data_IF_358320562967
#
_entry.id   IF_358320562967
#
_cell.length_a   1.000
_cell.length_b   1.000
_cell.length_c   1.000
_cell.angle_alpha   90.00
_cell.angle_beta   90.00
_cell.angle_gamma   90.00
#
_symmetry.space_group_name_H-M   'P 1'
#
loop_
_entity.id
_entity.type
_entity.pdbx_description
1 polymer ?
#
# COMPACT_ATOMS: atom_id res chain seq x y z
N UNK A 1 -9.81 -26.61 -6.46
CA UNK A 1 -11.08 -26.51 -7.19
C UNK A 1 -11.79 -25.61 -7.40
N UNK A 2 -12.33 -25.32 -8.26
CA UNK A 2 -13.22 -23.44 -8.71
C UNK A 2 -14.46 -23.62 -7.71
N UNK A 3 -14.25 -22.34 -7.54
CA UNK A 3 -15.82 -21.80 -6.48
C UNK A 3 -16.40 -21.08 -7.62
N UNK A 4 -17.95 -20.55 -7.35
CA UNK A 4 -18.52 -19.27 -7.81
C UNK A 4 -17.79 -18.36 -6.72
N UNK A 5 -17.50 -17.31 -7.85
CA UNK A 5 -16.61 -15.96 -7.24
C UNK A 5 -18.14 -15.52 -6.64
N UNK A 6 -18.08 -14.74 -5.38
CA UNK A 6 -18.85 -13.98 -5.01
C UNK A 6 -18.23 -13.07 -4.59
N UNK A 7 -18.63 -11.33 -4.37
CA UNK A 7 -18.19 -10.22 -3.79
C UNK A 7 -17.82 -10.16 -2.35
N UNK A 8 -16.57 -9.92 -1.99
CA UNK A 8 -16.12 -10.12 -0.48
C UNK A 8 -15.73 -8.27 -0.26
N UNK A 9 -16.61 -7.90 1.09
CA UNK A 9 -15.45 -6.51 1.27
C UNK A 9 -14.29 -6.81 1.04
N UNK A 10 -13.50 -5.54 0.81
CA UNK A 10 -12.54 -5.26 0.53
C UNK A 10 -11.68 -4.15 1.42
N UNK A 11 -10.23 -4.06 1.62
CA UNK A 11 -9.17 -3.13 1.95
C UNK A 11 -8.74 -1.94 0.57
N UNK A 12 -9.08 -1.00 0.58
CA UNK A 12 -8.28 -0.05 -0.29
C UNK A 12 -6.94 -0.30 -0.54
N UNK A 13 -6.45 -0.19 -1.91
CA UNK A 13 -4.88 0.13 -1.93
C UNK A 13 -5.16 0.86 -3.13
N UNK A 14 -4.54 2.34 -2.77
CA UNK A 14 -4.59 3.44 -3.26
C UNK A 14 -3.46 4.40 -3.45
N UNK A 15 -2.82 4.36 -5.19
CA UNK A 15 -1.90 4.93 -5.06
C UNK A 15 -2.29 6.36 -5.73
N UNK A 16 -1.68 7.64 -5.52
CA UNK A 16 -1.29 8.89 -5.29
C UNK A 16 -0.37 9.49 -6.05
N UNK A 17 -0.29 9.27 -7.69
CA UNK A 17 0.82 10.20 -8.25
C UNK A 17 0.78 11.66 -8.57
N UNK A 18 2.04 12.04 -8.71
CA UNK A 18 1.96 13.76 -9.12
C UNK A 18 3.34 14.18 -8.87
N UNK A 19 3.80 15.27 -9.75
CA UNK A 19 4.64 16.66 -9.26
C UNK A 19 4.50 16.94 -7.59
N UNK A 20 5.85 16.97 -7.35
CA UNK A 20 5.75 17.96 -6.11
C UNK A 20 4.54 19.39 -6.30
N UNK A 21 3.98 19.63 -5.23
CA UNK A 21 3.42 20.53 -5.23
C UNK A 21 1.94 20.02 -6.12
N UNK A 22 1.79 19.18 -6.48
CA UNK A 22 0.62 18.70 -6.80
C UNK A 22 -1.18 18.21 -5.68
N UNK A 23 -0.68 18.26 -4.12
CA UNK A 23 -1.86 18.21 -3.63
C UNK A 23 -1.90 16.85 -3.37
N UNK A 24 -0.63 15.72 -3.19
CA UNK A 24 -0.99 14.51 -2.82
C UNK A 24 -0.92 13.86 -1.43
N UNK A 25 -0.53 14.94 -0.37
CA UNK A 25 -0.63 14.77 0.78
C UNK A 25 -1.94 14.82 1.55
N UNK A 26 -2.35 16.31 0.90
CA UNK A 26 -3.82 16.97 1.56
C UNK A 26 -4.97 15.47 0.71
N UNK A 27 -4.80 15.72 -0.57
CA UNK A 27 -5.82 14.57 -1.15
C UNK A 27 -5.32 13.42 -0.17
N UNK A 28 -4.41 12.90 -0.19
CA UNK A 28 -4.85 11.02 0.77
C UNK A 28 -5.51 11.80 2.11
N UNK A 29 -5.00 12.60 2.85
CA UNK A 29 -6.08 13.33 4.10
C UNK A 29 -7.44 13.29 3.88
N UNK A 30 -7.76 13.66 2.82
CA UNK A 30 -9.12 14.08 2.60
C UNK A 30 -10.02 12.83 2.27
N UNK A 31 -9.22 11.49 1.33
CA UNK A 31 -9.56 10.81 1.20
C UNK A 31 -9.85 9.66 2.83
N UNK A 32 -9.06 9.78 3.36
CA UNK A 32 -8.94 8.94 4.48
C UNK A 32 -10.11 9.68 5.63
N UNK A 33 -10.10 10.86 5.69
CA UNK A 33 -11.11 11.60 6.38
C UNK A 33 -12.47 11.39 6.41
N UNK A 34 -12.72 10.98 4.65
CA UNK A 34 -13.93 10.55 4.32
C UNK A 34 -14.15 8.69 4.35
N UNK A 35 -13.47 8.19 4.61
CA UNK A 35 -13.15 6.39 4.70
C UNK A 35 -13.43 6.32 6.04
N UNK A 36 -13.11 7.07 6.52
CA UNK A 36 -13.14 7.16 8.51
C UNK A 36 -14.79 7.99 9.16
N UNK A 37 -14.98 8.55 7.88
CA UNK A 37 -16.06 9.65 8.57
C UNK A 37 -15.62 10.74 9.12
N UNK A 38 -14.38 10.96 9.37
CA UNK A 38 -13.95 12.45 10.34
C UNK A 38 -13.13 11.45 11.34
N UNK A 39 -13.17 10.32 11.90
CA UNK A 39 -12.82 9.88 12.85
C UNK A 39 -11.29 9.57 12.52
N UNK A 40 -10.59 10.95 13.21
CA UNK A 40 -9.36 11.05 12.76
C UNK A 40 -7.78 10.36 13.88
N UNK A 41 -8.69 9.59 14.78
CA UNK A 41 -8.10 8.26 15.76
C UNK A 41 -7.86 7.74 14.66
N UNK A 42 -8.39 6.52 13.58
CA UNK A 42 -7.94 6.01 12.64
C UNK A 42 -7.52 6.32 11.66
N UNK A 43 -6.82 7.20 11.19
CA UNK A 43 -5.72 7.37 9.97
C UNK A 43 -4.53 7.92 11.27
N UNK A 44 -3.53 6.92 10.38
CA UNK A 44 -2.13 7.37 10.54
C UNK A 44 -1.03 7.52 8.99
N UNK A 45 -0.38 8.47 9.46
CA UNK A 45 0.55 9.02 8.19
C UNK A 45 2.22 8.75 8.80
N UNK A 46 2.41 8.13 7.44
CA UNK A 46 3.96 7.96 7.68
C UNK A 46 4.46 9.12 6.84
N UNK A 47 5.15 9.74 7.43
CA UNK A 47 6.03 10.96 6.66
C UNK A 47 7.28 10.89 6.43
N UNK A 48 7.67 10.86 5.23
CA UNK A 48 9.20 11.17 4.23
C UNK A 48 9.67 12.03 4.11
N UNK A 49 8.94 13.33 3.71
CA UNK A 49 8.50 14.51 3.52
C UNK A 49 9.28 15.91 4.26
N UNK A 50 9.90 15.20 5.43
CA UNK A 50 10.68 16.71 5.61
C UNK A 50 9.07 17.32 7.08
N UNK A 51 9.02 16.80 7.67
CA UNK A 51 7.64 16.85 8.76
C UNK A 51 6.32 17.72 7.56
N UNK A 52 6.07 17.47 6.37
CA UNK A 52 5.45 18.78 6.05
C UNK A 52 3.63 18.27 5.53
N UNK A 53 3.94 16.70 6.15
CA UNK A 53 2.28 16.55 6.37
C UNK A 53 2.10 17.58 7.72
N UNK A 54 2.60 17.39 8.65
CA UNK A 54 2.23 18.13 9.99
C UNK A 54 1.53 19.58 9.84
N UNK A 55 1.56 20.05 8.83
CA UNK A 55 0.98 21.63 8.45
C UNK A 55 -0.62 20.86 7.86
N UNK A 56 -1.05 20.41 7.47
CA UNK A 56 -2.08 19.87 7.36
C UNK A 56 -3.07 19.01 8.36
N UNK A 57 -2.43 18.91 9.83
CA UNK A 57 -3.61 18.56 10.84
C UNK A 57 -4.16 19.54 11.45
N UNK A 58 -5.47 19.15 11.66
CA UNK A 58 -6.20 20.05 12.53
C UNK A 58 -6.21 21.18 11.41
N UNK A 59 -6.65 20.81 10.81
CA UNK A 59 -7.36 22.30 9.40
C UNK A 59 -8.62 21.96 8.89
N UNK A 60 -9.74 22.87 9.84
CA UNK A 60 -11.59 22.67 9.33
C UNK A 60 -11.42 22.95 8.35
N UNK A 61 -10.61 24.22 7.68
CA UNK A 61 -11.01 24.61 6.52
C UNK A 61 -10.22 23.88 5.03
N UNK A 62 -9.71 22.68 5.53
CA UNK A 62 -9.45 21.85 4.74
C UNK A 62 -9.94 20.01 5.11
N UNK A 63 -10.74 20.18 5.82
CA UNK A 63 -11.83 19.32 6.16
C UNK A 63 -10.49 17.97 7.16
N UNK A 64 -10.06 18.51 7.78
CA UNK A 64 -8.62 17.26 7.96
C UNK A 64 -8.65 18.04 9.44
N UNK A 65 -8.53 16.59 10.16
CA UNK A 65 -8.36 17.15 11.59
C UNK A 65 -7.05 16.17 12.02
N UNK A 66 -6.67 16.26 13.57
CA UNK A 66 -5.05 15.31 14.03
C UNK A 66 -5.55 13.84 13.94
N UNK A 67 -4.64 13.72 13.30
CA UNK A 67 -3.92 11.95 12.48
C UNK A 67 -2.80 11.78 13.44
N UNK A 68 -2.79 10.41 13.56
CA UNK A 68 -1.81 9.92 13.91
C UNK A 68 -0.18 10.13 13.33
N UNK A 69 0.76 10.34 13.50
CA UNK A 69 1.90 10.86 12.68
C UNK A 69 3.11 10.22 13.30
N UNK A 70 3.83 9.32 12.15
CA UNK A 70 5.27 9.17 12.44
C UNK A 70 6.29 9.41 11.03
N UNK A 71 7.16 10.13 11.75
CA UNK A 71 8.06 10.24 10.74
C UNK A 71 9.33 9.25 10.26
N UNK A 72 9.52 9.10 8.96
CA UNK A 72 10.49 8.34 8.57
C UNK A 72 11.68 9.05 7.93
N UNK A 73 12.85 8.95 8.66
CA UNK A 73 14.24 9.63 8.43
C UNK A 73 15.34 8.70 7.64
N UNK A 74 15.89 8.90 6.81
CA UNK A 74 16.95 8.26 6.57
C UNK A 74 17.58 7.89 7.52
N UNK A 75 18.55 6.77 6.78
CA UNK A 75 18.08 5.77 5.74
C UNK A 75 16.63 5.18 5.55
N UNK A 76 15.96 4.96 4.17
CA UNK A 76 14.83 4.93 3.76
C UNK A 76 14.88 3.49 3.28
N UNK A 77 14.83 2.54 4.47
CA UNK A 77 15.22 1.46 4.29
C UNK A 77 13.78 0.45 4.28
N UNK A 78 13.94 -0.06 3.15
CA UNK A 78 12.35 -1.11 3.21
C UNK A 78 12.28 -2.06 4.40
N UNK A 79 12.77 -2.22 5.72
CA UNK A 79 12.21 -3.00 6.45
C UNK A 79 12.00 -2.51 7.53
N UNK A 80 12.54 -0.89 7.49
CA UNK A 80 11.85 0.11 8.21
C UNK A 80 10.45 1.09 7.61
N UNK A 81 9.73 1.02 6.68
CA UNK A 81 9.04 0.89 6.22
C UNK A 81 7.81 -0.27 6.39
N UNK A 82 8.04 -0.74 6.15
CA UNK A 82 7.64 -2.44 6.82
C UNK A 82 7.56 -2.80 8.15
N UNK A 83 8.08 -2.21 9.13
CA UNK A 83 7.97 -2.18 10.34
C UNK A 83 7.00 -0.79 10.80
N UNK A 84 7.59 0.32 10.27
CA UNK A 84 6.04 0.99 11.04
C UNK A 84 4.93 0.99 9.95
N UNK A 85 4.73 0.62 8.84
CA UNK A 85 3.42 -0.01 8.02
C UNK A 85 2.69 -0.71 8.90
N UNK A 86 3.26 -1.81 9.67
CA UNK A 86 2.71 -2.70 10.44
C UNK A 86 2.29 -1.93 11.66
N UNK A 87 3.14 -1.54 12.68
CA UNK A 87 2.82 -0.43 14.05
C UNK A 87 1.55 0.57 13.54
N UNK A 88 1.37 1.08 12.22
CA UNK A 88 0.66 1.98 11.90
C UNK A 88 -0.74 1.38 11.53
N UNK A 89 -0.82 0.12 10.70
CA UNK A 89 -2.10 -0.77 10.41
C UNK A 89 -2.45 -1.34 11.85
N UNK A 90 -1.81 -1.49 12.59
CA UNK A 90 -2.32 -1.93 14.20
C UNK A 90 -3.06 -0.93 15.17
N UNK A 91 -2.27 0.46 14.86
CA UNK A 91 -2.92 1.72 15.68
C UNK A 91 -4.09 2.18 15.18
N UNK A 92 -4.37 2.01 13.97
CA UNK A 92 -5.78 2.40 13.04
C UNK A 92 -6.79 1.60 13.31
N UNK A 93 -6.48 0.34 13.03
CA UNK A 93 -7.41 -0.73 13.19
C UNK A 93 -7.94 -1.23 11.86
N UNK A 94 -8.47 -2.30 11.79
CA UNK A 94 -9.13 -2.99 10.08
C UNK A 94 -9.54 -1.95 9.24
N UNK A 95 -10.45 -0.95 9.87
CA UNK A 95 -11.26 -0.11 9.37
C UNK A 95 -10.55 1.52 8.92
N UNK A 96 -9.15 1.52 9.57
CA UNK A 96 -8.43 3.00 9.66
C UNK A 96 -7.95 2.89 8.14
N UNK A 97 -7.38 3.86 8.23
CA UNK A 97 -6.46 4.21 6.71
C UNK A 97 -4.60 4.43 7.10
N UNK A 98 -3.74 3.69 6.28
CA UNK A 98 -2.81 4.14 6.57
C UNK A 98 -2.07 5.04 5.15
N UNK A 99 -1.55 5.88 5.86
CA UNK A 99 -1.12 6.89 4.44
C UNK A 99 0.67 6.90 4.13
N UNK A 100 1.39 6.19 3.58
CA UNK A 100 2.61 6.48 3.23
C UNK A 100 3.03 7.74 1.91
N UNK A 101 3.56 8.76 2.89
CA UNK A 101 3.73 9.92 2.17
C UNK A 101 5.54 9.97 1.88
N UNK A 102 6.34 9.99 1.10
CA UNK A 102 5.73 9.03 -0.17
C UNK A 102 6.70 7.59 0.12
N UNK A 103 6.59 6.74 -0.79
CA UNK A 103 7.18 5.60 -1.15
C UNK A 103 8.22 5.87 -1.78
N UNK A 104 8.11 6.68 -2.52
CA UNK A 104 9.06 7.24 -3.67
C UNK A 104 10.52 7.28 -3.20
N UNK A 105 11.03 7.59 -1.70
CA UNK A 105 12.31 7.66 -0.90
C UNK A 105 12.06 6.32 -0.01
N UNK A 106 11.63 5.12 -0.48
CA UNK A 106 12.10 3.78 -0.16
C UNK A 106 12.83 3.12 -1.72
N UNK A 107 12.56 3.57 -2.92
CA UNK A 107 12.90 3.55 -4.05
C UNK A 107 14.02 4.19 -4.09
N UNK A 108 14.05 5.52 -4.31
CA UNK A 108 15.42 6.41 -4.87
C UNK A 108 16.06 7.30 -3.43
N UNK A 109 15.59 6.95 -2.20
CA UNK A 109 16.03 7.85 -1.08
C UNK A 109 17.45 6.98 -0.73
N UNK A 110 18.49 7.89 0.35
CA UNK A 110 19.49 7.31 0.47
C UNK A 110 18.91 5.87 1.80
N UNK A 111 19.52 5.32 1.47
CA UNK A 111 19.16 3.61 1.99
C UNK A 111 18.15 2.52 1.18
N UNK A 112 17.65 3.64 0.24
CA UNK A 112 16.51 3.38 -0.67
C UNK A 112 17.23 1.83 -1.48
N UNK A 113 16.36 1.13 -2.07
CA UNK A 113 16.31 0.00 -3.12
C UNK A 113 17.12 0.09 -4.21
N UNK A 114 17.30 1.70 -5.05
CA UNK A 114 18.51 1.49 -5.95
C UNK A 114 19.75 1.88 -5.13
N UNK A 115 19.99 2.44 -3.86
CA UNK A 115 21.30 2.11 -2.91
C UNK A 115 21.92 1.18 -2.75
N UNK A 116 20.59 -0.04 -1.93
CA UNK A 116 20.73 -1.26 -1.74
C UNK A 116 21.38 -1.91 -2.87
N UNK A 117 20.97 -2.16 -4.00
CA UNK A 117 21.13 -2.51 -5.40
C UNK A 117 22.56 -2.34 -5.59
N UNK A 118 23.34 -0.81 -5.79
CA UNK A 118 24.05 -0.30 -6.11
C UNK A 118 25.39 -0.87 -5.00
N UNK A 119 24.69 -1.19 -3.45
CA UNK A 119 25.84 -1.68 -2.74
C UNK A 119 26.18 -3.19 -2.70
N UNK A 120 25.19 -4.11 -3.09
CA UNK A 120 25.40 -5.49 -3.54
C UNK A 120 25.77 -5.59 -4.49
N UNK A 121 25.88 -4.68 -5.64
CA UNK A 121 26.73 -4.76 -7.01
C UNK A 121 28.37 -4.89 -7.26
N UNK A 122 28.86 -4.17 -6.13
CA UNK A 122 30.07 -4.15 -5.25
C UNK A 122 30.57 -5.05 -4.68
N UNK A 123 30.24 -5.95 -4.19
CA UNK A 123 30.34 -7.10 -3.09
C UNK A 123 31.05 -8.05 -4.22
N UNK A 124 32.00 -8.71 -3.78
CA UNK A 124 32.72 -9.86 -4.65
C UNK A 124 31.77 -10.92 -5.19
N UNK A 125 32.23 -11.65 -6.22
CA UNK A 125 31.32 -12.22 -7.04
C UNK A 125 29.82 -12.54 -7.43
N UNK A 126 29.32 -10.45 -6.84
CA UNK A 126 28.56 -10.15 -7.80
C UNK A 126 28.62 -9.46 -8.94
N UNK A 127 27.04 -9.53 -9.32
CA UNK A 127 27.07 -8.45 -11.13
C UNK A 127 26.01 -7.66 -11.14
N UNK A 128 25.88 -6.88 -11.72
CA UNK A 128 24.53 -6.17 -11.98
C UNK A 128 23.18 -7.01 -11.79
N UNK A 129 22.83 -8.35 -13.09
CA UNK A 129 22.25 -8.77 -12.92
C UNK A 129 21.77 -9.74 -11.23
N UNK A 130 22.33 -10.24 -10.77
CA UNK A 130 22.83 -10.66 -9.46
C UNK A 130 22.07 -9.40 -8.64
N UNK A 131 22.41 -8.31 -8.54
CA UNK A 131 22.50 -7.20 -7.57
C UNK A 131 20.87 -6.42 -8.08
N UNK A 132 20.22 -6.72 -9.32
CA UNK A 132 18.73 -6.43 -9.32
C UNK A 132 17.86 -7.75 -8.91
N UNK A 133 18.27 -9.22 -9.18
CA UNK A 133 17.25 -10.04 -8.39
C UNK A 133 17.53 -9.91 -6.46
N UNK A 134 18.24 -9.23 -5.99
CA UNK A 134 18.09 -9.32 -4.41
C UNK A 134 16.83 -8.32 -4.33
N UNK A 135 17.59 -6.72 -4.65
CA UNK A 135 16.90 -5.54 -4.99
C UNK A 135 15.78 -5.95 -5.54
N UNK A 136 15.01 -6.91 -5.72
CA UNK A 136 13.45 -7.24 -6.52
C UNK A 136 13.28 -7.85 -5.29
N UNK A 137 13.76 -8.77 -4.81
CA UNK A 137 13.02 -9.23 -3.74
C UNK A 137 12.94 -8.61 -2.31
N UNK A 138 13.93 -7.52 -2.38
CA UNK A 138 13.27 -6.24 -1.17
C UNK A 138 12.39 -5.57 -1.16
N UNK A 139 12.21 -4.98 -2.88
CA UNK A 139 11.09 -4.14 -3.53
C UNK A 139 10.08 -4.92 -3.55
N UNK A 140 10.03 -6.26 -3.99
CA UNK A 140 9.01 -7.02 -3.58
C UNK A 140 8.27 -7.45 -2.22
N UNK A 141 9.18 -7.59 -1.47
CA UNK A 141 8.77 -7.60 0.05
C UNK A 141 7.95 -6.46 0.47
N UNK A 142 8.17 -5.30 0.86
CA UNK A 142 7.91 -4.10 0.93
C UNK A 142 6.43 -3.81 0.32
N UNK A 143 6.14 -3.82 -1.06
CA UNK A 143 4.73 -3.73 -1.70
C UNK A 143 3.83 -4.91 -1.31
N UNK A 144 4.34 -5.85 -1.51
CA UNK A 144 3.34 -7.11 -0.74
C UNK A 144 2.92 -6.86 0.53
N UNK A 145 3.89 -6.61 1.46
CA UNK A 145 3.72 -6.34 2.66
C UNK A 145 2.80 -5.35 2.93
N UNK A 146 2.78 -4.03 2.04
CA UNK A 146 1.75 -3.23 2.52
C UNK A 146 0.54 -3.12 1.62
N UNK A 147 0.38 -4.10 0.49
CA UNK A 147 -0.91 -4.60 -0.10
C UNK A 147 -1.42 -5.52 0.87
N UNK A 148 -0.85 -6.22 1.86
CA UNK A 148 -1.58 -7.39 2.60
C UNK A 148 -1.94 -6.92 4.22
N UNK A 149 -1.39 -5.35 4.24
CA UNK A 149 -2.11 -4.93 5.40
C UNK A 149 -3.48 -4.94 5.64
N UNK A 150 -4.18 -4.91 6.90
CA UNK A 150 -5.22 -5.55 7.52
C UNK A 150 -6.08 -4.19 7.66
N UNK A 151 -5.81 -2.77 7.45
CA UNK A 151 -6.33 -1.41 7.20
C UNK A 151 -6.53 -1.43 5.40
N UNK A 152 -7.44 0.00 4.99
CA UNK A 152 -7.22 0.32 3.82
C UNK A 152 -5.57 1.03 3.77
N UNK A 153 -4.82 1.19 2.76
CA UNK A 153 -3.69 1.92 2.54
C UNK A 153 -3.56 2.89 1.42
N UNK A 154 -3.26 4.13 1.45
CA UNK A 154 -3.10 4.89 0.24
C UNK A 154 -1.53 5.58 0.35
N UNK A 155 -0.91 5.38 -0.50
CA UNK A 155 0.63 5.88 -1.04
C UNK A 155 0.42 6.94 -2.23
N UNK A 156 1.67 7.67 -1.69
CA UNK A 156 1.86 8.95 -2.39
C UNK A 156 3.49 8.56 -3.48
N UNK A 157 3.39 9.09 -4.85
CA UNK A 157 4.24 9.08 -5.41
C UNK A 157 4.69 10.01 -6.23
N UNK A 158 6.16 10.49 -6.28
CA UNK A 158 6.25 11.80 -6.42
C UNK A 158 6.90 11.16 -8.10
N UNK A 159 6.75 12.13 -8.79
CA UNK A 159 6.32 11.78 -10.59
C UNK A 159 7.89 12.62 -10.92
N UNK A 160 8.54 11.90 -12.16
CA UNK A 160 9.82 13.26 -12.68
C UNK A 160 9.33 12.73 -14.31
N UNK A 161 9.85 13.70 -15.17
CA UNK A 161 9.65 14.06 -16.44
C UNK A 161 9.98 12.25 -17.25
N UNK A 162 9.32 11.85 -17.63
CA UNK A 162 9.47 10.74 -18.70
C UNK A 162 9.69 11.09 -20.23
N UNK A 163 11.10 10.48 -20.88
CA UNK A 163 11.33 10.32 -22.40
C UNK A 163 11.17 9.18 -22.70
N UNK A 164 11.28 9.52 -23.99
CA UNK A 164 11.24 8.32 -25.06
C UNK A 164 12.51 8.67 -25.77
N UNK A 165 12.99 7.81 -26.19
CA UNK A 165 13.81 7.81 -27.70
C UNK A 165 13.59 8.01 -28.62
N UNK A 166 13.46 8.95 -29.90
CA UNK A 166 12.44 8.93 -30.79
C UNK A 166 13.86 9.05 -31.78
N UNK A 167 13.88 8.60 -33.50
CA UNK A 167 14.45 8.98 -34.10
C UNK A 167 13.96 10.57 -34.82
N UNK A 168 15.30 11.21 -35.06
CA UNK A 168 14.80 12.43 -35.60
C UNK A 168 14.85 12.82 -37.08
N UNK A 169 14.67 13.24 -38.02
CA UNK A 169 14.45 13.44 -39.25
C UNK A 169 16.29 13.12 -39.51
N UNK A 170 17.22 13.48 -39.14
CA UNK A 170 18.55 12.76 -39.22
C UNK A 170 19.36 11.37 -39.05
N UNK A 171 17.90 10.60 -38.30
CA UNK A 171 17.71 9.11 -38.18
C UNK A 171 18.83 9.19 -37.08
N UNK A 172 19.03 9.80 -35.95
CA UNK A 172 19.55 9.77 -34.86
C UNK A 172 18.56 9.77 -33.50
N UNK A 173 18.95 8.86 -32.96
CA UNK A 173 17.87 8.96 -31.21
C UNK A 173 18.49 9.96 -30.25
N UNK A 174 16.88 11.12 -30.20
CA UNK A 174 16.77 12.17 -29.14
C UNK A 174 15.65 11.91 -28.42
N UNK A 175 16.21 11.74 -27.26
CA UNK A 175 15.24 11.78 -25.77
C UNK A 175 13.76 13.19 -26.17
N UNK A 176 12.40 12.13 -26.31
CA UNK A 176 11.47 13.34 -26.26
C UNK A 176 10.93 12.94 -25.36
N UNK A 177 10.03 13.73 -24.79
CA UNK A 177 9.08 14.11 -23.60
C UNK A 177 7.98 13.63 -23.78
N UNK A 178 7.94 12.41 -22.85
CA UNK A 178 6.56 11.54 -23.23
C UNK A 178 5.20 11.71 -22.58
N UNK A 179 5.75 12.53 -21.03
CA UNK A 179 4.72 12.86 -19.98
C UNK A 179 5.63 12.82 -18.75
N UNK A 180 4.92 12.31 -17.35
CA UNK A 180 5.54 12.06 -16.02
C UNK A 180 5.52 10.29 -16.00
N UNK A 181 6.43 10.28 -15.21
CA UNK A 181 6.26 8.66 -14.69
C UNK A 181 6.40 8.59 -13.24
N UNK A 182 5.82 7.60 -12.54
CA UNK A 182 6.27 7.70 -10.62
C UNK A 182 7.82 7.30 -10.53
N UNK A 183 8.15 7.93 -9.60
CA UNK A 183 9.68 7.51 -9.07
C UNK A 183 9.19 6.39 -8.21
N UNK A 184 9.69 5.35 -8.57
CA UNK A 184 9.43 4.18 -8.52
C UNK A 184 9.42 3.19 -8.96
N UNK A 185 9.91 1.85 -8.98
CA UNK A 185 10.14 0.62 -9.81
C UNK A 185 9.17 0.77 -10.70
N UNK A 186 9.55 0.21 -11.86
CA UNK A 186 8.52 0.59 -12.95
C UNK A 186 7.38 -0.33 -12.83
N UNK A 187 6.26 -0.16 -13.52
CA UNK A 187 5.07 -0.50 -13.01
C UNK A 187 4.28 -0.53 -11.44
N UNK A 188 5.50 -0.53 -10.62
CA UNK A 188 4.68 -1.11 -9.30
C UNK A 188 3.18 0.09 -9.06
N UNK A 189 2.83 1.25 -9.42
CA UNK A 189 1.57 1.75 -9.41
C UNK A 189 0.48 0.44 -9.61
N UNK A 190 0.84 -0.35 -10.92
CA UNK A 190 -0.50 -0.98 -11.27
C UNK A 190 -0.38 -2.54 -10.39
N UNK A 191 0.20 -2.45 -9.06
CA UNK A 191 -0.08 -3.37 -8.10
C UNK A 191 -1.47 -2.63 -6.94
N UNK A 192 -1.48 -1.35 -7.05
CA UNK A 192 -2.66 -0.79 -6.00
C UNK A 192 -4.38 -1.05 -7.01
N UNK A 193 -4.99 -1.35 -6.20
CA UNK A 193 -6.20 -1.43 -7.09
C UNK A 193 -6.45 0.26 -7.94
N UNK A 194 -6.39 1.47 -7.20
CA UNK A 194 -6.94 2.43 -7.75
C UNK A 194 -5.12 3.55 -8.26
N UNK A 195 -5.02 4.12 -9.23
CA UNK A 195 -4.03 4.95 -8.90
C UNK A 195 -4.65 6.58 -9.98
N UNK A 196 -4.64 7.35 -8.90
CA UNK A 196 -4.73 8.85 -9.22
C UNK A 196 -3.85 9.60 -9.29
N UNK A 197 -3.59 9.95 -10.92
CA UNK A 197 -2.22 11.06 -11.19
C UNK A 197 -2.93 12.71 -10.47
N UNK A 198 -2.26 13.46 -10.02
CA UNK A 198 -2.92 14.76 -9.78
C UNK A 198 -1.81 15.26 -10.50
N UNK A 199 -2.54 16.71 -11.37
CA UNK A 199 -1.82 17.89 -11.90
C UNK A 199 -1.66 18.90 -10.61
N UNK A 200 -0.73 20.06 -11.30
CA UNK A 200 -0.55 21.19 -10.93
C UNK A 200 -1.56 21.97 -10.23
N UNK A 201 -2.48 21.97 -10.81
CA UNK A 201 -4.18 22.42 -10.78
C UNK A 201 -4.84 21.97 -9.98
N UNK A 202 -4.03 20.59 -8.92
CA UNK A 202 -5.08 19.68 -7.98
C UNK A 202 -6.49 18.60 -8.39
N UNK A 203 -6.52 18.93 -10.00
CA UNK A 203 -7.00 17.22 -10.71
C UNK A 203 -6.40 16.53 -10.77
N UNK A 204 -7.07 15.17 -10.27
CA UNK A 204 -6.91 13.65 -10.18
C UNK A 204 -7.35 13.16 -11.26
N UNK A 205 -6.92 12.16 -11.86
CA UNK A 205 -7.49 11.28 -13.61
C UNK A 205 -6.79 10.49 -13.21
N UNK A 206 -8.06 9.41 -12.93
CA UNK A 206 -7.60 7.90 -12.97
C UNK A 206 -6.91 7.07 -13.79
N UNK A 207 -5.84 6.70 -13.55
CA UNK A 207 -4.88 5.93 -14.68
C UNK A 207 -5.17 4.28 -14.50
N UNK A 208 -5.71 3.91 -13.39
CA UNK A 208 -5.91 2.43 -12.93
C UNK A 208 -7.18 2.95 -12.33
N UNK A 209 -8.17 2.20 -12.37
CA UNK A 209 -9.58 1.81 -11.49
C UNK A 209 -9.97 0.26 -11.36
N UNK A 210 -10.53 -0.14 -10.55
CA UNK A 210 -11.05 -1.41 -10.04
C UNK A 210 -12.40 -1.06 -9.31
N UNK A 211 -13.01 0.29 -9.29
CA UNK A 211 -14.13 0.42 -8.60
C UNK A 211 -15.16 1.63 -9.05
N UNK A 212 -15.24 2.72 -9.05
CA UNK A 212 -16.06 3.75 -10.07
C UNK A 212 -15.41 4.89 -10.26
N UNK A 213 -13.99 4.95 -10.31
CA UNK A 213 -13.14 5.89 -10.65
C UNK A 213 -12.56 5.83 -12.00
N UNK A 214 -12.88 5.17 -12.61
CA UNK A 214 -12.36 4.94 -14.09
C UNK A 214 -12.94 6.05 -14.55
N UNK A 215 -13.78 7.10 -15.15
CA UNK A 215 -13.52 8.78 -15.68
C UNK A 215 -13.44 9.51 -14.54
N UNK A 216 -13.04 9.38 -13.70
CA UNK A 216 -12.77 10.47 -12.42
C UNK A 216 -11.89 11.56 -13.25
N UNK A 217 -12.08 12.48 -13.31
CA UNK A 217 -11.73 13.92 -13.42
C UNK A 217 -11.71 15.24 -12.46
N UNK A 218 -11.68 15.59 -11.39
CA UNK A 218 -11.75 16.38 -10.23
C UNK A 218 -10.89 16.41 -9.71
N UNK A 219 -10.90 17.55 -8.88
CA UNK A 219 -10.21 17.69 -7.43
C UNK A 219 -11.20 16.85 -6.69
N UNK A 220 -9.78 15.56 -5.80
CA UNK A 220 -10.12 15.37 -4.48
C UNK A 220 -10.50 16.18 -3.38
N UNK A 221 -11.90 15.68 -2.91
CA UNK A 221 -12.48 15.57 -1.89
C UNK A 221 -13.13 14.98 -0.73
N UNK A 222 -13.36 15.17 0.78
CA UNK A 222 -13.74 13.61 1.60
C UNK A 222 -14.78 12.95 0.73
N UNK A 223 -16.01 13.31 0.76
CA UNK A 223 -16.83 12.71 -0.76
C UNK A 223 -16.38 11.34 -1.31
N UNK A 224 -15.46 11.32 -1.69
CA UNK A 224 -15.01 10.50 -3.20
C UNK A 224 -14.10 9.29 -1.57
N UNK A 225 -13.44 9.60 -0.73
CA UNK A 225 -13.44 8.84 0.63
C UNK A 225 -14.81 8.11 0.85
N UNK A 226 -15.30 9.03 1.42
CA UNK A 226 -17.07 8.28 1.92
C UNK A 226 -17.13 6.78 0.86
N UNK A 227 -17.75 7.61 -0.49
CA UNK A 227 -17.81 6.60 -1.76
C UNK A 227 -17.07 5.37 -1.67
N UNK A 228 -15.78 5.62 -1.77
CA UNK A 228 -14.88 4.67 -1.82
C UNK A 228 -14.71 3.24 -0.55
N UNK A 229 -15.14 4.03 0.57
CA UNK A 229 -15.80 3.28 2.33
C UNK A 229 -16.71 2.58 1.97
N UNK A 230 -17.85 2.77 1.38
CA UNK A 230 -19.51 2.77 1.19
C UNK A 230 -19.23 1.20 0.01
N UNK A 231 -18.20 1.76 -1.15
CA UNK A 231 -18.35 1.15 -2.73
C UNK A 231 -17.52 -0.87 -2.01
N UNK A 232 -16.28 -0.62 -1.18
CA UNK A 232 -15.69 -1.70 -0.41
C UNK A 232 -16.23 -2.81 0.40
N UNK A 233 -17.34 -1.69 1.01
CA UNK A 233 -18.17 -2.07 2.36
C UNK A 233 -19.29 -3.17 2.11
N UNK A 234 -19.61 -3.39 0.15
CA UNK A 234 -20.31 -4.50 -0.08
C UNK A 234 -19.85 -5.92 -0.39
N UNK A 235 -20.71 -6.56 -0.01
CA UNK A 235 -20.49 -8.19 -0.29
C UNK A 235 -20.32 -8.53 1.42
N UNK A 236 -19.81 -10.24 0.81
CA UNK A 236 -20.04 -10.49 2.39
C UNK A 236 -18.99 -10.18 3.39
N UNK A 237 -18.71 -10.85 4.28
CA UNK A 237 -18.04 -10.63 5.53
C UNK A 237 -16.35 -11.65 5.05
N UNK A 238 -15.76 -11.42 5.46
CA UNK A 238 -14.50 -11.70 5.75
C UNK A 238 -14.56 -12.93 6.50
N UNK A 239 -13.97 -14.19 6.28
CA UNK A 239 -13.88 -15.41 7.12
C UNK A 239 -12.66 -14.85 8.21
N UNK A 240 -13.29 -15.05 9.70
CA UNK A 240 -12.26 -14.58 10.71
C UNK A 240 -12.30 -15.15 11.40
N UNK A 241 -10.93 -15.62 12.19
CA UNK A 241 -10.52 -16.60 13.13
C UNK A 241 -11.28 -16.41 14.61
N UNK A 242 -11.94 -17.64 14.79
CA UNK A 242 -12.42 -18.12 15.74
C UNK A 242 -11.57 -17.66 17.66
N UNK A 243 -10.13 -17.38 17.21
CA UNK A 243 -9.28 -17.40 18.10
C UNK A 243 -8.82 -15.99 18.71
N UNK A 244 -8.41 -15.79 17.70
CA UNK A 244 -8.12 -13.79 17.43
C UNK A 244 -8.81 -13.05 16.80
N UNK A 245 -10.13 -13.54 16.56
CA UNK A 245 -10.71 -12.08 15.42
C UNK A 245 -10.23 -11.53 14.34
N UNK A 246 -8.97 -11.94 13.75
CA UNK A 246 -8.16 -11.83 12.86
C UNK A 246 -9.12 -11.90 11.54
N UNK A 247 -9.15 -11.45 10.00
CA UNK A 247 -9.43 -11.98 9.18
C UNK A 247 -8.49 -13.34 8.38
N UNK A 248 -9.08 -14.33 8.14
CA UNK A 248 -7.75 -15.44 7.50
C UNK A 248 -8.06 -15.02 6.17
N UNK A 249 -6.47 -15.02 6.13
CA UNK A 249 -5.86 -14.73 4.95
C UNK A 249 -5.27 -15.87 3.97
N UNK A 250 -4.91 -16.28 2.79
CA UNK A 250 -4.39 -17.31 1.93
C UNK A 250 -2.59 -17.12 2.53
N UNK A 251 -2.77 -18.18 2.54
CA UNK A 251 -0.95 -18.65 2.85
C UNK A 251 -0.53 -19.94 2.75
N UNK A 252 0.99 -19.65 2.34
CA UNK A 252 1.51 -20.69 1.75
C UNK A 252 0.57 -21.53 0.13
N UNK A 253 -0.12 -21.43 -0.16
CA UNK A 253 -0.79 -21.70 -1.22
C UNK A 253 -1.92 -22.30 -0.90
N UNK A 254 -2.00 -22.29 0.17
CA UNK A 254 -3.86 -22.66 0.93
C UNK A 254 -4.44 -21.83 0.54
N UNK A 255 -5.85 -21.44 0.50
CA UNK A 255 -6.91 -20.43 0.31
C UNK A 255 -7.44 -20.33 1.38
N UNK A 256 -8.21 -19.31 1.75
CA UNK A 256 -8.97 -19.06 2.85
C UNK A 256 -9.99 -20.20 2.85
N UNK A 257 -11.10 -20.89 1.55
CA UNK A 257 -12.07 -21.94 2.12
C UNK A 257 -11.59 -23.14 2.19
N UNK A 258 -9.73 -23.56 2.19
CA UNK A 258 -9.33 -24.79 2.48
C UNK A 258 -8.82 -24.36 3.78
N UNK A 259 -7.87 -23.25 4.23
CA UNK A 259 -7.95 -23.03 5.24
C UNK A 259 -9.33 -23.29 6.69
N UNK A 260 -10.20 -22.72 6.28
CA UNK A 260 -11.16 -22.41 6.95
C UNK A 260 -12.04 -24.49 6.74
N UNK A 261 -11.88 -24.96 6.43
CA UNK A 261 -12.49 -26.49 6.01
C UNK A 261 -11.47 -27.21 7.05
N UNK A 262 -10.30 -26.77 6.55
CA UNK A 262 -9.34 -28.06 7.44
C UNK A 262 -9.11 -27.58 9.00
N UNK A 263 -9.08 -26.34 9.31
CA UNK A 263 -9.33 -25.73 10.67
C UNK A 263 -10.33 -26.75 11.30
N UNK A 264 -11.67 -25.83 10.86
CA UNK A 264 -12.99 -26.71 11.30
C UNK A 264 -12.93 -28.13 11.33
N UNK A 265 -12.54 -28.66 10.24
CA UNK A 265 -12.55 -30.38 10.58
C UNK A 265 -11.63 -30.84 11.60
N UNK A 266 -10.44 -30.15 12.15
CA UNK A 266 -9.28 -30.31 13.06
C UNK A 266 -9.53 -29.66 14.53
N UNK A 267 -10.49 -28.76 14.59
CA UNK A 267 -10.51 -27.93 15.65
C UNK A 267 -11.78 -27.96 16.16
N UNK A 268 -13.11 -27.78 15.20
CA UNK A 268 -14.13 -27.69 15.34
C UNK A 268 -14.35 -26.29 15.41
N UNK A 269 -13.70 -25.03 15.19
CA UNK A 269 -13.67 -24.35 14.68
C UNK A 269 -12.85 -23.37 13.46
N UNK A 270 -13.38 -22.18 12.98
CA UNK A 270 -12.37 -21.63 12.22
C UNK A 270 -11.15 -20.60 12.75
N UNK A 271 -9.67 -21.22 12.08
CA UNK A 271 -8.78 -20.66 12.78
C UNK A 271 -7.57 -20.44 11.50
N UNK A 272 -6.19 -19.09 11.66
CA UNK A 272 -6.01 -18.48 11.03
C UNK A 272 -4.74 -19.47 11.07
N UNK A 273 -4.24 -19.79 10.12
CA UNK A 273 -2.81 -20.80 10.40
C UNK A 273 -1.85 -20.12 11.59
N UNK A 274 -1.46 -19.27 11.85
CA UNK A 274 -1.09 -18.80 13.39
C UNK A 274 -1.69 -19.92 14.47
N UNK A 275 -3.23 -19.46 14.81
CA UNK A 275 -3.59 -20.25 15.71
C UNK A 275 -3.97 -21.67 15.79
N UNK A 276 -3.96 -22.14 14.64
CA UNK A 276 -3.68 -23.67 14.31
C UNK A 276 -2.66 -24.36 14.13
N UNK A 277 -1.14 -23.64 14.40
CA UNK A 277 -0.07 -24.14 14.83
C UNK A 277 0.14 -23.74 16.35
N UNK A 278 -0.48 -22.59 17.02
CA UNK A 278 -0.75 -23.04 18.53
C UNK A 278 -1.55 -23.90 18.95
N UNK A 279 -2.57 -24.18 18.29
CA UNK A 279 -3.55 -25.15 18.61
C UNK A 279 -2.75 -26.26 18.55
N UNK A 280 -2.32 -27.01 17.61
CA UNK A 280 -1.61 -28.18 17.40
C UNK A 280 -0.52 -28.52 18.35
N UNK A 281 0.64 -27.39 19.04
CA UNK A 281 1.49 -27.17 19.53
C UNK A 281 0.88 -27.55 21.11
N UNK A 282 -0.07 -27.12 21.88
CA UNK A 282 -1.20 -26.75 22.90
C UNK A 282 -1.12 -28.57 22.74
N UNK A 283 -1.95 -29.42 21.98
CA UNK A 283 -2.39 -30.26 21.86
C UNK A 283 -1.22 -31.88 21.93
N UNK A 284 -0.26 -31.26 21.29
CA UNK A 284 1.11 -31.97 21.68
C UNK A 284 1.65 -32.46 23.31
N UNK A 285 1.67 -30.91 23.60
CA UNK A 285 1.93 -31.02 24.93
C UNK A 285 0.75 -32.14 26.02
N UNK A 286 -0.53 -32.03 25.86
CA UNK A 286 -1.51 -32.99 26.55
C UNK A 286 -1.26 -34.60 26.34
N UNK A 287 -0.65 -34.76 25.21
CA UNK A 287 -0.16 -36.23 25.15
C UNK A 287 1.18 -36.92 25.77
N UNK A 288 2.05 -35.93 25.59
CA UNK A 288 3.07 -36.06 26.30
C UNK A 288 3.12 -35.62 27.75
N UNK A 289 1.96 -35.80 28.56
CA UNK A 289 2.04 -35.64 30.13
C UNK A 289 0.94 -36.57 30.38
#
# INVERSE_FOLDING_TARGET
MFEKAARKKAKLRLALTGPSGSGKTLSALMIAGGMTGGDWSRVALIDTEHERARFYADRPEWGTGEFLYQPLVPPYKADKYIEIAKAGAEAVGEDGVLIVDSLSHAWEGEGGVLEYKAEVEKQKGKNSYTAWDEAGKVQNTLITTLLSLPCHVIVTLRTKTAYAMELNDRGKNVPVKIGLAPIQRENTEYEFDVVLNLDRAHYATASKDTTFLDDFNAPITPEIGEKLRDWLSEGAEPERCSDCGHVILPERGVTVAQIVEGTTKTYGRKLCMSCAGKAKNAAAQTVSG
#
